data_IF_338998626774
#
_entry.id   IF_338998626774
#
_cell.length_a   1.000
_cell.length_b   1.000
_cell.length_c   1.000
_cell.angle_alpha   90.00
_cell.angle_beta   90.00
_cell.angle_gamma   90.00
#
_symmetry.space_group_name_H-M   'P 1'
#
loop_
_entity.id
_entity.type
_entity.pdbx_description
1 polymer ?
#
# COMPACT_ATOMS: atom_id res chain seq x y z
N UNK A 1 -7.81 -2.54 6.41
CA UNK A 1 -7.99 -2.26 8.10
C UNK A 1 -7.00 -1.62 8.94
N UNK A 2 -5.62 -2.01 9.02
CA UNK A 2 -5.11 -1.23 9.84
C UNK A 2 -4.98 0.73 9.70
N UNK A 3 -5.52 0.98 8.90
CA UNK A 3 -5.48 2.51 8.72
C UNK A 3 -6.84 3.00 9.55
N UNK A 4 -8.02 2.02 9.75
CA UNK A 4 -9.51 2.56 10.40
C UNK A 4 -8.92 2.17 11.60
N UNK A 5 -8.27 1.34 12.02
CA UNK A 5 -7.48 1.76 14.13
C UNK A 5 -6.42 2.58 14.09
N UNK A 6 -5.68 2.97 13.63
CA UNK A 6 -4.89 3.70 13.87
C UNK A 6 -4.83 5.07 13.57
N UNK A 7 -5.87 5.29 12.61
CA UNK A 7 -6.33 6.92 11.95
C UNK A 7 -7.45 7.20 12.12
N UNK A 8 -8.47 6.48 12.17
CA UNK A 8 -10.06 6.48 12.10
C UNK A 8 -10.59 7.02 13.31
N UNK A 9 -10.54 5.59 13.98
CA UNK A 9 -10.81 4.95 15.24
C UNK A 9 -10.53 6.53 16.27
N UNK A 10 -9.35 7.03 16.60
CA UNK A 10 -9.23 8.07 17.15
C UNK A 10 -9.73 9.09 17.35
N UNK A 11 -10.44 9.67 15.94
CA UNK A 11 -10.77 10.81 15.50
C UNK A 11 -12.01 10.66 15.40
N UNK A 12 -13.00 9.57 14.94
CA UNK A 12 -14.37 9.96 14.45
C UNK A 12 -14.87 8.31 15.22
N UNK A 13 -14.23 7.50 16.20
CA UNK A 13 -14.71 6.25 16.82
C UNK A 13 -15.73 6.69 17.70
N UNK A 14 -16.26 8.18 18.49
CA UNK A 14 -17.00 8.06 19.08
C UNK A 14 -18.18 8.90 18.64
N UNK A 15 -18.13 9.26 17.15
CA UNK A 15 -19.15 9.96 16.56
C UNK A 15 -20.28 9.06 16.31
N UNK A 16 -21.73 9.52 16.56
CA UNK A 16 -22.85 8.49 15.78
C UNK A 16 -22.52 8.84 14.69
N UNK A 17 -22.61 7.60 13.70
CA UNK A 17 -22.41 7.70 12.56
C UNK A 17 -23.54 8.49 11.44
N UNK A 18 -25.07 8.98 12.05
CA UNK A 18 -25.51 9.33 11.54
C UNK A 18 -25.50 11.21 11.96
N UNK A 19 -24.38 11.53 12.95
CA UNK A 19 -23.31 12.57 13.09
C UNK A 19 -22.76 13.08 12.73
N UNK A 20 -22.01 12.30 11.77
CA UNK A 20 -20.65 12.48 11.12
C UNK A 20 -21.05 13.85 9.97
N UNK A 21 -20.12 14.68 10.23
CA UNK A 21 -20.31 15.72 9.19
C UNK A 21 -18.82 16.15 8.50
N UNK A 22 -19.10 16.83 6.99
CA UNK A 22 -18.16 17.13 6.55
C UNK A 22 -16.61 17.99 7.18
N UNK A 23 -16.80 19.07 8.36
CA UNK A 23 -15.74 19.22 8.64
C UNK A 23 -14.88 18.50 9.69
N UNK A 24 -15.79 17.30 9.84
CA UNK A 24 -14.84 16.42 10.91
C UNK A 24 -13.96 15.57 10.06
N UNK A 25 -14.69 15.10 8.85
CA UNK A 25 -13.07 14.43 7.52
C UNK A 25 -12.20 15.74 6.92
N UNK A 26 -12.54 16.97 7.18
CA UNK A 26 -12.04 17.86 6.58
C UNK A 26 -10.39 17.95 8.10
N UNK A 27 -11.11 18.27 8.98
CA UNK A 27 -10.25 18.36 10.23
C UNK A 27 -9.25 16.93 10.49
N UNK A 28 -9.83 15.62 10.42
CA UNK A 28 -9.27 14.79 10.27
C UNK A 28 -8.07 14.89 9.23
N UNK A 29 -8.35 14.83 7.65
CA UNK A 29 -6.93 15.08 6.56
C UNK A 29 -6.04 16.47 6.87
N UNK A 30 -6.26 17.36 7.26
CA UNK A 30 -5.81 18.61 8.06
C UNK A 30 -4.68 18.09 8.74
N UNK A 31 -5.45 17.21 10.15
CA UNK A 31 -4.44 17.03 11.39
C UNK A 31 -3.66 15.53 11.00
N UNK A 32 -4.06 14.70 9.60
CA UNK A 32 -2.87 13.75 9.29
C UNK A 32 -1.59 14.17 8.14
N UNK A 33 -2.11 15.47 7.63
CA UNK A 33 -1.14 16.40 6.75
C UNK A 33 0.04 17.29 8.01
N UNK A 34 -0.57 17.75 8.88
CA UNK A 34 0.26 18.04 9.91
C UNK A 34 1.11 17.60 10.35
N UNK A 35 0.85 16.11 10.80
CA UNK A 35 1.61 15.03 11.20
C UNK A 35 2.40 14.52 10.41
N UNK A 36 2.65 15.10 9.61
CA UNK A 36 3.46 14.88 8.37
C UNK A 36 3.42 13.62 7.75
N UNK A 37 2.06 12.88 7.74
CA UNK A 37 1.80 12.16 6.77
C UNK A 37 1.48 12.24 5.04
N UNK A 38 2.03 11.67 4.18
CA UNK A 38 2.01 11.77 2.69
C UNK A 38 0.94 12.03 2.07
N UNK A 39 0.73 12.71 1.31
CA UNK A 39 -1.05 12.84 0.78
C UNK A 39 -1.77 12.08 0.29
N UNK A 40 -0.53 10.55 -0.36
CA UNK A 40 -1.18 9.79 -0.66
C UNK A 40 -2.18 8.64 0.31
N UNK A 41 -1.16 8.80 1.95
CA UNK A 41 -1.64 8.00 2.64
C UNK A 41 -3.09 8.83 2.99
N UNK A 42 -3.05 9.93 3.56
CA UNK A 42 -4.28 10.60 3.77
C UNK A 42 -5.70 10.08 2.61
N UNK A 43 -5.34 10.35 1.25
CA UNK A 43 -6.00 9.53 0.11
C UNK A 43 -6.54 8.26 0.02
N UNK A 44 -5.97 7.20 1.10
CA UNK A 44 -6.25 6.18 0.97
C UNK A 44 -6.99 6.10 2.33
N UNK A 45 -6.74 6.86 3.32
CA UNK A 45 -8.10 7.05 4.36
C UNK A 45 -9.26 7.78 4.83
N UNK A 46 -9.26 8.62 3.14
CA UNK A 46 -10.24 9.26 2.57
C UNK A 46 -11.15 7.89 1.73
N UNK A 47 -10.35 7.36 1.14
CA UNK A 47 -10.90 6.31 0.07
C UNK A 47 -11.63 4.92 1.14
N UNK A 48 -11.28 5.01 2.27
CA UNK A 48 -11.35 3.53 3.12
C UNK A 48 -12.81 4.19 3.69
N UNK A 49 -12.86 5.44 4.01
CA UNK A 49 -14.02 6.46 5.03
C UNK A 49 -14.79 6.00 3.83
N UNK A 50 -14.54 6.56 2.52
CA UNK A 50 -15.81 6.47 1.48
C UNK A 50 -16.75 5.48 1.33
N UNK A 51 -15.59 4.14 1.13
CA UNK A 51 -16.28 2.54 0.89
C UNK A 51 -16.93 2.26 2.12
N UNK A 52 -16.92 2.73 3.64
CA UNK A 52 -17.31 2.13 4.27
C UNK A 52 -18.78 3.60 4.63
N UNK A 53 -19.26 4.10 4.13
CA UNK A 53 -19.95 4.63 4.58
C UNK A 53 -20.60 4.99 3.02
N UNK A 54 -20.69 4.41 2.27
CA UNK A 54 -21.17 3.73 0.52
C UNK A 54 -21.78 2.59 1.07
N UNK A 55 -21.15 1.61 2.26
CA UNK A 55 -21.70 0.20 2.52
C UNK A 55 -22.94 0.69 3.36
N UNK A 56 -22.90 1.90 4.30
CA UNK A 56 -23.89 2.30 5.35
C UNK A 56 -24.87 2.81 4.56
N UNK A 57 -24.86 3.69 3.66
CA UNK A 57 -26.02 4.38 2.56
C UNK A 57 -26.40 3.37 1.88
N UNK A 58 -25.98 1.93 1.33
CA UNK A 58 -26.61 0.80 0.75
C UNK A 58 -27.41 0.03 1.98
N UNK A 59 -27.04 0.10 3.03
CA UNK A 59 -27.93 -0.51 4.11
C UNK A 59 -28.80 0.46 4.80
N UNK A 60 -29.22 1.21 4.16
CA UNK A 60 -29.73 2.69 4.66
C UNK A 60 -29.58 3.17 6.19
N UNK A 61 -28.66 2.68 6.64
CA UNK A 61 -27.63 3.18 8.14
C UNK A 61 -27.73 5.00 8.20
N UNK A 62 -26.97 5.41 6.81
CA UNK A 62 -27.15 7.14 6.62
C UNK A 62 -27.64 7.36 5.15
N UNK A 63 -28.58 8.40 5.37
CA UNK A 63 -29.04 8.86 4.40
C UNK A 63 -28.16 9.23 2.77
N UNK A 64 -26.85 9.82 3.27
CA UNK A 64 -26.04 10.41 2.37
C UNK A 64 -24.47 9.84 2.32
N UNK A 65 -23.32 9.64 1.54
CA UNK A 65 -22.20 9.92 2.21
C UNK A 65 -21.54 10.82 2.24
N UNK A 66 -21.29 11.44 3.69
CA UNK A 66 -20.58 12.60 4.15
C UNK A 66 -19.37 12.49 3.35
N UNK A 67 -18.57 11.45 2.78
CA UNK A 67 -17.17 11.76 1.93
C UNK A 67 -17.44 12.24 0.77
N UNK A 68 -18.34 12.71 -0.19
CA UNK A 68 -18.86 13.25 -1.03
C UNK A 68 -18.89 14.71 -1.62
N UNK A 69 -19.26 15.33 0.18
CA UNK A 69 -18.89 16.37 0.49
C UNK A 69 -17.55 17.10 0.89
N UNK A 70 -16.64 16.15 0.66
CA UNK A 70 -15.36 16.50 0.97
C UNK A 70 -14.17 15.87 0.14
N UNK A 71 -13.35 16.87 -0.13
CA UNK A 71 -12.53 16.68 -1.14
C UNK A 71 -11.10 16.16 -0.45
N UNK A 72 -11.04 14.56 -1.07
CA UNK A 72 -9.45 14.51 -0.66
C UNK A 72 -8.40 15.04 -1.16
N UNK A 73 -7.15 14.96 -0.30
CA UNK A 73 -5.44 15.94 -0.86
C UNK A 73 -5.20 15.89 -2.24
N UNK A 74 -5.05 16.37 -3.18
CA UNK A 74 -4.23 16.24 -4.27
C UNK A 74 -3.16 15.77 -3.96
N UNK A 75 -2.63 14.55 -4.23
CA UNK A 75 -1.36 14.07 -4.36
C UNK A 75 -0.89 14.37 -5.97
N UNK A 76 0.41 14.94 -5.74
CA UNK A 76 1.38 15.10 -6.81
C UNK A 76 1.51 13.94 -7.35
N UNK A 77 1.71 13.69 -8.94
CA UNK A 77 2.04 12.63 -9.40
C UNK A 77 3.85 12.68 -9.32
N UNK A 78 4.95 12.19 -8.72
CA UNK A 78 6.46 11.36 -8.64
C UNK A 78 6.68 10.87 -9.71
N UNK A 79 6.94 11.45 -10.71
CA UNK A 79 7.74 10.31 -11.94
C UNK A 79 8.76 9.45 -11.08
N UNK A 80 8.45 7.78 -11.74
CA UNK A 80 9.24 7.06 -11.04
C UNK A 80 10.51 7.18 -11.71
N UNK A 81 11.89 7.18 -11.20
CA UNK A 81 12.60 6.99 -11.57
C UNK A 81 13.14 5.82 -12.39
N UNK A 82 13.25 5.21 -13.38
CA UNK A 82 13.49 3.90 -14.21
C UNK A 82 14.96 3.90 -14.69
N UNK A 83 15.61 2.31 -14.19
CA UNK A 83 16.93 2.50 -14.79
C UNK A 83 16.98 2.01 -16.62
N UNK A 84 17.56 2.81 -17.10
CA UNK A 84 17.98 2.47 -18.23
C UNK A 84 18.32 1.53 -18.78
N UNK A 85 18.17 1.38 -20.19
CA UNK A 85 18.78 -0.51 -20.17
C UNK A 85 20.61 -0.38 -19.96
N UNK A 86 21.12 1.04 -20.20
CA UNK A 86 22.38 0.97 -19.98
C UNK A 86 22.65 0.91 -18.54
N UNK A 87 21.81 1.64 -17.86
CA UNK A 87 21.87 1.56 -16.81
C UNK A 87 21.74 0.27 -15.82
N UNK A 88 21.03 -0.21 -16.37
CA UNK A 88 20.69 -2.25 -15.87
C UNK A 88 21.88 -2.58 -16.13
N UNK A 89 22.69 -2.67 -17.42
CA UNK A 89 23.74 -3.06 -17.32
C UNK A 89 24.81 -3.09 -16.36
N UNK A 90 25.28 -1.74 -16.38
CA UNK A 90 26.31 -1.11 -15.42
C UNK A 90 25.79 -1.58 -13.94
N UNK A 91 24.51 -1.84 -13.37
CA UNK A 91 24.27 -2.06 -12.40
C UNK A 91 24.68 -3.65 -12.20
N UNK A 92 24.38 -4.56 -13.43
CA UNK A 92 24.47 -6.04 -13.13
C UNK A 92 26.01 -6.44 -13.21
N UNK A 93 26.87 -6.09 -13.63
CA UNK A 93 28.26 -5.44 -14.11
C UNK A 93 28.42 -5.18 -13.09
N UNK A 94 28.12 -4.31 -12.20
CA UNK A 94 28.79 -3.81 -10.82
C UNK A 94 28.57 -5.07 -9.34
N UNK A 95 27.47 -5.75 -9.94
CA UNK A 95 26.92 -6.36 -8.97
C UNK A 95 27.68 -7.78 -9.02
N UNK A 96 28.33 -8.16 -10.18
CA UNK A 96 29.44 -8.90 -10.26
C UNK A 96 29.92 -9.87 -8.83
N UNK A 97 29.84 -10.78 -7.99
CA UNK A 97 30.80 -11.26 -7.49
C UNK A 97 29.54 -11.00 -5.88
N UNK A 98 28.50 -10.03 -5.89
CA UNK A 98 27.68 -10.03 -4.48
C UNK A 98 27.37 -11.37 -4.26
N UNK A 99 26.45 -11.77 -3.15
CA UNK A 99 25.99 -13.13 -3.13
C UNK A 99 24.47 -12.91 -3.39
N UNK A 100 23.87 -11.65 -3.62
CA UNK A 100 22.84 -11.47 -4.15
C UNK A 100 22.74 -11.32 -6.04
N UNK A 101 23.67 -11.61 -6.28
CA UNK A 101 24.13 -11.17 -7.91
C UNK A 101 22.92 -12.17 -8.47
N UNK A 102 22.93 -13.15 -8.41
CA UNK A 102 21.56 -13.78 -9.04
C UNK A 102 20.24 -13.26 -8.80
N UNK A 103 19.86 -13.19 -7.97
CA UNK A 103 18.82 -12.02 -7.34
C UNK A 103 18.56 -11.29 -8.42
N UNK A 104 19.58 -10.26 -8.32
CA UNK A 104 19.58 -9.03 -9.22
C UNK A 104 19.17 -8.97 -10.58
N UNK A 105 20.14 -10.13 -11.60
CA UNK A 105 19.94 -10.93 -12.63
C UNK A 105 18.31 -11.11 -12.84
N UNK A 106 17.89 -12.05 -11.81
CA UNK A 106 16.32 -12.57 -11.96
C UNK A 106 15.45 -11.07 -11.51
N UNK A 107 15.18 -10.39 -10.84
CA UNK A 107 14.61 -8.94 -10.72
C UNK A 107 14.72 -8.31 -12.33
N UNK A 108 16.03 -7.80 -12.69
CA UNK A 108 15.89 -6.82 -13.73
C UNK A 108 15.29 -8.15 -15.41
N UNK A 109 15.72 -9.24 -15.33
CA UNK A 109 15.61 -10.12 -16.65
C UNK A 109 14.32 -10.95 -16.46
N UNK A 110 14.03 -10.62 -15.46
CA UNK A 110 12.38 -11.76 -15.45
C UNK A 110 11.08 -10.79 -15.12
N UNK A 111 11.33 -9.64 -14.05
CA UNK A 111 10.23 -8.79 -13.99
C UNK A 111 9.53 -9.39 -12.28
N UNK A 112 10.10 -10.27 -11.84
CA UNK A 112 9.54 -11.01 -10.34
C UNK A 112 8.77 -9.59 -9.64
N UNK A 113 7.78 -9.23 -8.65
CA UNK A 113 7.94 -9.13 -7.40
C UNK A 113 9.07 -9.30 -6.72
N UNK A 114 9.06 -8.41 -5.76
CA UNK A 114 10.41 -8.70 -4.47
C UNK A 114 9.81 -10.08 -3.80
N UNK A 115 8.60 -9.55 -3.63
CA UNK A 115 8.13 -11.44 -2.76
C UNK A 115 8.20 -12.31 -2.98
N UNK A 116 8.25 -12.24 -4.62
CA UNK A 116 8.02 -13.53 -5.14
C UNK A 116 9.28 -14.15 -5.66
N UNK A 117 10.40 -13.20 -5.92
CA UNK A 117 12.00 -13.21 -5.85
C UNK A 117 12.64 -14.04 -4.41
N UNK A 118 12.24 -13.56 -3.36
CA UNK A 118 12.39 -13.92 -2.16
C UNK A 118 11.55 -14.95 -1.89
N UNK A 119 10.78 -15.42 -2.13
CA UNK A 119 9.82 -16.83 -2.14
C UNK A 119 10.40 -18.38 -2.87
N UNK A 120 11.30 -17.90 -4.16
CA UNK A 120 11.84 -18.74 -4.80
C UNK A 120 12.70 -19.54 -4.50
N UNK A 121 12.14 -21.38 -4.30
CA UNK A 121 13.30 -22.32 -4.13
C UNK A 121 13.57 -23.00 -5.26
N UNK A 122 14.61 -23.59 -5.26
CA UNK A 122 15.83 -24.70 -5.70
C UNK A 122 14.62 -25.73 -6.51
N UNK A 123 13.73 -25.94 -5.88
CA UNK A 123 12.60 -27.06 -6.81
C UNK A 123 11.62 -26.23 -7.91
N UNK A 124 11.73 -24.92 -8.01
CA UNK A 124 11.25 -23.70 -8.63
C UNK A 124 11.47 -23.72 -10.08
N UNK A 125 13.17 -23.99 -10.17
CA UNK A 125 13.89 -23.52 -11.07
C UNK A 125 14.56 -24.92 -11.92
N UNK A 126 14.12 -24.51 -13.29
CA UNK A 126 14.65 -25.84 -14.33
C UNK A 126 16.28 -25.21 -15.07
N UNK A 127 17.15 -25.11 -14.78
CA UNK A 127 18.33 -24.60 -15.21
C UNK A 127 18.62 -25.75 -16.97
N UNK A 128 18.21 -26.79 -16.59
CA UNK A 128 18.10 -27.16 -17.68
C UNK A 128 17.36 -26.68 -19.06
N UNK A 129 16.48 -26.44 -18.86
CA UNK A 129 15.49 -25.98 -19.80
C UNK A 129 15.69 -24.42 -19.82
N UNK A 130 15.85 -23.64 -18.70
CA UNK A 130 16.11 -22.29 -18.59
C UNK A 130 14.64 -21.65 -17.95
N UNK A 131 14.01 -22.73 -17.25
CA UNK A 131 12.92 -22.20 -16.85
C UNK A 131 12.43 -22.12 -15.67
N UNK A 132 11.59 -21.13 -14.90
CA UNK A 132 11.72 -21.04 -13.65
C UNK A 132 9.89 -20.76 -13.64
N UNK A 133 9.30 -21.21 -11.99
CA UNK A 133 7.69 -20.97 -12.02
C UNK A 133 7.64 -20.26 -10.77
N UNK A 134 6.92 -19.49 -10.82
CA UNK A 134 6.46 -18.41 -9.55
C UNK A 134 5.40 -19.04 -9.40
N UNK A 135 5.72 -19.82 -7.89
CA UNK A 135 4.48 -20.34 -7.05
C UNK A 135 3.69 -19.61 -6.08
N UNK A 136 4.86 -18.75 -5.39
CA UNK A 136 4.65 -18.52 -3.81
C UNK A 136 5.21 -17.17 -3.59
N UNK A 137 4.71 -16.25 -2.62
CA UNK A 137 5.41 -14.61 -2.33
C UNK A 137 5.31 -14.99 -0.60
N UNK A 138 6.49 -14.34 -0.32
CA UNK A 138 6.92 -14.39 1.09
C UNK A 138 6.31 -12.54 1.43
N UNK A 139 5.37 -12.50 2.35
CA UNK A 139 4.86 -11.22 2.62
C UNK A 139 5.51 -10.93 4.66
N UNK A 140 5.87 -9.89 4.34
CA UNK A 140 6.34 -9.42 5.83
C UNK A 140 5.00 -9.18 6.60
N UNK A 141 4.26 -9.66 7.63
CA UNK A 141 3.39 -9.00 7.94
C UNK A 141 3.69 -8.83 9.54
N UNK A 142 3.29 -6.91 9.72
CA UNK A 142 3.86 -6.29 10.78
C UNK A 142 2.76 -7.25 12.15
N UNK A 143 3.12 -7.88 13.16
CA UNK A 143 1.97 -7.74 14.22
C UNK A 143 1.97 -6.53 14.91
N UNK A 144 0.67 -5.72 14.89
CA UNK A 144 0.27 -4.66 15.75
C UNK A 144 -0.07 -5.48 16.66
N UNK A 145 -0.02 -5.82 17.84
CA UNK A 145 -0.59 -6.25 19.13
C UNK A 145 -1.56 -5.12 19.31
N UNK A 146 -2.61 -4.98 18.99
CA UNK A 146 -4.43 -4.91 19.45
C UNK A 146 -4.66 -6.38 19.97
N UNK A 147 -4.12 -5.90 21.28
CA UNK A 147 -4.82 -6.93 23.41
C UNK A 147 -6.11 -6.16 22.68
N UNK A 148 -6.89 -7.27 22.17
CA UNK A 148 -8.25 -7.53 22.10
C UNK A 148 -8.28 -8.50 23.95
N UNK A 149 -8.44 -8.07 24.60
CA UNK A 149 -8.93 -8.53 25.88
C UNK A 149 -10.84 -8.32 26.17
#
# INVERSE_FOLDING_TARGET
MRQCVLHILPILGNVKLQKLAPQQLQMLYNQKLEEGYAPQTVKHIHRVLHKALSDALKWQLVVRNVCDAVSAPRVPRKEMQVLSGKQGQQFLEAAKGDPLEALYVLALTTGMRQGELLALKWEDVDLTTGTLQVKRTITRLVQTGVNSE
#
